data_IF_038504584115
#
_entry.id   IF_038504584115
#
_cell.length_a   1.000
_cell.length_b   1.000
_cell.length_c   1.000
_cell.angle_alpha   90.00
_cell.angle_beta   90.00
_cell.angle_gamma   90.00
#
_symmetry.space_group_name_H-M   'P 1'
#
loop_
_entity.id
_entity.type
_entity.pdbx_description
1 polymer ?
#
# COMPACT_ATOMS: atom_id res chain seq x y z
N UNK A 1 -43.01 -5.00 -21.75
CA UNK A 1 -41.08 -4.90 -22.24
C UNK A 1 -40.47 -3.96 -21.12
N UNK A 2 -40.32 -3.84 -20.05
CA UNK A 2 -39.44 -3.11 -19.38
C UNK A 2 -37.93 -3.37 -19.10
N UNK A 3 -36.89 -2.94 -19.56
CA UNK A 3 -35.19 -3.07 -19.32
C UNK A 3 -35.23 -3.10 -17.66
N UNK A 4 -35.04 -3.56 -16.81
CA UNK A 4 -34.30 -3.38 -15.30
C UNK A 4 -33.00 -2.51 -15.26
N UNK A 5 -32.89 -1.31 -14.48
CA UNK A 5 -31.91 -0.39 -14.23
C UNK A 5 -31.48 -1.05 -13.90
N UNK A 6 -30.33 -0.55 -14.72
CA UNK A 6 -28.60 -1.35 -13.81
C UNK A 6 -28.54 -0.17 -12.52
N UNK A 7 -28.79 -0.77 -11.72
CA UNK A 7 -28.28 -0.04 -10.33
C UNK A 7 -27.01 0.15 -10.32
N UNK A 8 -26.70 1.36 -10.50
CA UNK A 8 -25.48 2.09 -9.86
C UNK A 8 -24.91 1.43 -9.05
N UNK A 9 -23.83 1.21 -8.39
CA UNK A 9 -23.12 0.74 -6.82
C UNK A 9 -22.01 1.93 -7.29
N UNK A 10 -22.25 2.63 -5.96
CA UNK A 10 -21.62 3.43 -5.75
C UNK A 10 -19.99 3.06 -5.09
N UNK A 11 -19.07 3.65 -5.67
CA UNK A 11 -17.94 3.50 -5.01
C UNK A 11 -18.04 2.84 -3.83
N UNK A 12 -17.08 1.29 -3.84
CA UNK A 12 -17.03 0.50 -2.59
C UNK A 12 -15.18 1.30 -2.69
N UNK A 13 -14.60 1.75 -2.12
CA UNK A 13 -13.14 2.11 -1.31
C UNK A 13 -13.49 0.96 0.16
N UNK A 14 -13.46 -0.14 -0.04
CA UNK A 14 -12.97 -1.09 0.87
C UNK A 14 -12.00 -1.95 0.27
N UNK A 15 -11.09 -1.72 0.29
CA UNK A 15 -9.95 -3.08 0.15
C UNK A 15 -8.62 -2.18 0.25
N UNK A 16 -7.35 -2.73 0.84
CA UNK A 16 -6.24 -2.52 1.12
C UNK A 16 -5.49 -2.41 -0.36
N UNK A 17 -4.88 -1.22 -0.91
CA UNK A 17 -4.19 -1.21 -1.98
C UNK A 17 -3.23 -2.31 -2.05
N UNK A 18 -2.71 -2.07 -1.37
CA UNK A 18 -1.33 -3.41 -1.34
C UNK A 18 -1.68 -5.07 -1.91
N UNK A 19 -2.71 -5.25 -0.98
CA UNK A 19 -3.84 -6.38 -1.19
C UNK A 19 -3.90 -6.78 -2.72
N UNK A 20 -4.36 -5.69 -3.45
CA UNK A 20 -4.94 -5.89 -4.76
C UNK A 20 -3.80 -5.68 -5.52
N UNK A 21 -2.45 -5.30 -5.62
CA UNK A 21 -1.98 -5.20 -6.45
C UNK A 21 -0.66 -6.56 -6.04
N UNK A 22 -1.00 -7.48 -5.33
CA UNK A 22 -0.83 -8.73 -4.87
C UNK A 22 -1.38 -9.70 -5.53
N UNK A 23 -2.80 -9.42 -5.99
CA UNK A 23 -3.97 -9.87 -7.03
C UNK A 23 -3.81 -10.00 -8.01
N UNK A 24 -3.07 -8.60 -8.61
CA UNK A 24 -2.73 -8.04 -10.07
C UNK A 24 -1.62 -9.59 -10.36
N UNK A 25 -0.32 -9.57 -9.32
CA UNK A 25 1.01 -10.14 -9.41
C UNK A 25 0.49 -11.14 -9.87
N UNK A 26 -0.72 -12.26 -9.02
CA UNK A 26 -1.07 -13.33 -9.25
C UNK A 26 -1.43 -13.91 -10.26
N UNK A 27 -2.44 -13.16 -10.45
CA UNK A 27 -3.40 -13.21 -12.04
C UNK A 27 -2.66 -13.02 -13.07
N UNK A 28 -1.48 -12.39 -13.02
CA UNK A 28 -0.46 -12.02 -14.01
C UNK A 28 0.42 -13.68 -14.19
N UNK A 29 0.62 -14.18 -13.19
CA UNK A 29 1.54 -15.45 -13.03
C UNK A 29 0.82 -16.71 -13.35
N UNK A 30 -0.61 -16.25 -12.64
CA UNK A 30 -1.61 -17.58 -13.12
C UNK A 30 -1.70 -17.78 -14.76
N UNK A 31 -2.26 -16.65 -15.11
CA UNK A 31 -2.06 -16.84 -16.04
C UNK A 31 -0.74 -16.87 -17.70
N UNK A 32 0.16 -17.34 -17.27
CA UNK A 32 1.23 -17.66 -17.59
C UNK A 32 1.59 -19.24 -17.35
N UNK A 33 0.66 -19.75 -16.32
CA UNK A 33 0.74 -21.14 -15.47
C UNK A 33 1.74 -21.49 -14.38
N UNK A 34 2.19 -20.23 -14.27
CA UNK A 34 2.85 -20.09 -12.68
C UNK A 34 2.25 -20.34 -11.63
N UNK A 35 2.48 -20.59 -10.45
CA UNK A 35 2.06 -20.57 -9.16
C UNK A 35 1.74 -19.27 -8.67
N UNK A 36 0.37 -19.44 -7.58
CA UNK A 36 0.41 -18.44 -7.41
C UNK A 36 1.75 -18.00 -5.89
N UNK A 37 1.84 -16.80 -5.88
CA UNK A 37 2.71 -16.32 -4.44
C UNK A 37 1.93 -16.34 -3.46
N UNK A 38 2.56 -16.73 -2.28
CA UNK A 38 1.69 -16.41 -0.95
C UNK A 38 2.04 -14.81 0.00
N UNK A 39 0.96 -14.65 -0.14
CA UNK A 39 1.08 -13.07 0.48
C UNK A 39 1.48 -13.19 1.95
N UNK A 40 2.89 -12.75 2.24
CA UNK A 40 3.70 -12.77 3.27
C UNK A 40 3.35 -10.98 4.04
N UNK A 41 2.70 -10.92 5.19
CA UNK A 41 2.82 -9.85 5.52
C UNK A 41 3.91 -8.94 6.34
N UNK A 42 4.52 -10.34 6.77
CA UNK A 42 6.14 -9.65 6.92
C UNK A 42 6.77 -8.83 5.63
N UNK A 43 6.67 -9.34 4.84
CA UNK A 43 7.54 -9.61 3.41
C UNK A 43 7.01 -7.23 2.97
N UNK A 44 5.80 -7.42 3.01
CA UNK A 44 4.57 -6.51 3.25
C UNK A 44 5.16 -5.09 4.04
N UNK A 45 5.31 -5.78 5.16
CA UNK A 45 5.91 -4.77 6.03
C UNK A 45 7.16 -4.30 5.95
N UNK A 46 7.84 -5.06 5.42
CA UNK A 46 9.55 -4.55 5.15
C UNK A 46 8.90 -3.55 3.71
N UNK A 47 8.66 -4.17 3.20
CA UNK A 47 8.13 -3.30 1.90
C UNK A 47 7.90 -1.87 2.13
N UNK A 48 6.91 -1.73 2.88
CA UNK A 48 6.32 -0.53 3.91
C UNK A 48 7.44 1.02 4.30
N UNK A 49 8.49 -0.27 4.76
CA UNK A 49 9.68 0.73 5.85
C UNK A 49 10.32 1.20 4.63
N UNK A 50 10.66 0.55 3.42
CA UNK A 50 11.39 0.72 2.28
C UNK A 50 11.15 2.17 1.85
N UNK A 51 9.82 2.07 1.48
CA UNK A 51 9.23 2.82 1.26
C UNK A 51 9.28 4.46 2.21
N UNK A 52 9.28 4.04 3.12
CA UNK A 52 9.16 5.26 4.17
C UNK A 52 10.57 5.97 4.22
N UNK A 53 11.34 5.41 4.20
CA UNK A 53 12.95 6.00 4.25
C UNK A 53 12.84 6.80 2.15
N UNK A 54 12.01 6.05 1.68
CA UNK A 54 12.16 6.67 0.11
C UNK A 54 11.20 7.73 0.06
N UNK A 55 9.94 8.20 0.58
CA UNK A 55 8.96 8.72 0.59
C UNK A 55 9.12 10.11 0.02
N UNK A 56 10.58 11.13 0.29
CA UNK A 56 10.94 12.32 -0.39
C UNK A 56 11.68 11.88 -1.84
N UNK A 57 11.64 10.88 -2.77
CA UNK A 57 12.75 11.09 -3.54
C UNK A 57 12.19 10.47 -4.73
N UNK A 58 11.21 10.72 -4.67
CA UNK A 58 10.47 10.84 -6.65
C UNK A 58 10.75 12.19 -6.49
N UNK A 59 11.30 11.78 -7.94
CA UNK A 59 11.81 13.05 -8.81
C UNK A 59 10.29 13.16 -9.97
N UNK A 60 10.48 14.58 -10.38
CA UNK A 60 9.14 14.91 -11.61
C UNK A 60 8.78 13.85 -12.55
N UNK A 61 9.83 13.06 -12.63
CA UNK A 61 9.38 12.58 -14.02
C UNK A 61 9.08 10.61 -13.41
N UNK A 62 8.56 10.81 -11.98
CA UNK A 62 8.17 9.77 -11.81
C UNK A 62 9.55 8.63 -11.20
N UNK A 63 10.30 8.70 -11.15
CA UNK A 63 11.38 8.13 -11.08
C UNK A 63 11.71 7.69 -9.66
N UNK A 64 11.57 7.30 -9.00
CA UNK A 64 12.22 6.93 -7.61
C UNK A 64 13.97 6.50 -7.25
N UNK A 65 14.39 7.53 -7.31
CA UNK A 65 15.91 7.83 -6.62
C UNK A 65 16.19 7.16 -5.92
N UNK A 66 16.07 6.36 -5.00
CA UNK A 66 15.93 5.75 -3.39
C UNK A 66 16.73 4.58 -3.52
N UNK A 67 17.35 4.00 -3.15
CA UNK A 67 17.85 2.47 -2.97
C UNK A 67 18.30 2.41 -1.85
N UNK A 68 17.79 2.19 -0.73
CA UNK A 68 18.49 1.72 0.51
C UNK A 68 18.85 -0.25 0.29
N UNK A 69 19.77 0.05 1.46
CA UNK A 69 20.95 -1.34 1.31
C UNK A 69 19.94 -2.46 1.25
N UNK A 70 19.66 -3.87 0.32
CA UNK A 70 19.63 -4.97 0.58
C UNK A 70 19.52 -5.71 2.28
N UNK A 71 21.08 -5.37 2.69
CA UNK A 71 21.20 -5.45 4.13
C UNK A 71 20.33 -4.67 5.15
N UNK A 72 19.84 -3.99 5.08
CA UNK A 72 18.62 -2.89 5.61
C UNK A 72 17.43 -3.51 5.85
N UNK A 73 16.86 -4.50 5.24
CA UNK A 73 15.80 -5.00 4.57
C UNK A 73 15.84 -5.95 5.84
N UNK A 74 16.77 -6.69 5.56
CA UNK A 74 17.15 -8.06 6.90
C UNK A 74 17.32 -7.56 7.88
N UNK A 75 18.06 -6.58 8.17
CA UNK A 75 18.94 -6.04 9.78
C UNK A 75 17.90 -5.23 10.27
N UNK A 76 17.58 -4.57 9.35
CA UNK A 76 16.34 -3.11 9.96
C UNK A 76 15.01 -3.22 10.24
N UNK A 77 14.76 -3.58 8.92
CA UNK A 77 13.19 -3.13 8.56
C UNK A 77 12.52 -4.65 9.51
N UNK A 78 12.90 -6.03 9.13
CA UNK A 78 12.55 -7.22 9.41
C UNK A 78 12.09 -7.54 10.95
N UNK A 79 13.33 -6.89 11.41
CA UNK A 79 12.81 -6.14 13.29
C UNK A 79 11.72 -5.69 13.54
N UNK A 80 11.97 -4.72 13.11
CA UNK A 80 11.09 -3.19 12.97
C UNK A 80 9.52 -4.03 12.85
N UNK A 81 9.74 -4.98 11.37
CA UNK A 81 8.21 -5.62 11.19
C UNK A 81 7.87 -6.95 12.44
N UNK A 82 8.51 -7.34 13.19
CA UNK A 82 8.67 -8.06 14.35
C UNK A 82 8.69 -9.27 13.66
N UNK A 83 9.57 -9.46 12.50
CA UNK A 83 9.97 -10.60 11.84
C UNK A 83 11.53 -11.39 12.34
N UNK A 84 11.12 -12.74 12.96
CA UNK A 84 12.43 -13.19 13.52
C UNK A 84 13.62 -13.66 12.46
N UNK A 85 14.60 -12.65 12.61
CA UNK A 85 15.52 -12.97 11.74
C UNK A 85 16.23 -14.28 11.20
N UNK A 86 15.92 -15.22 12.39
CA UNK A 86 15.95 -16.85 11.33
C UNK A 86 15.10 -16.80 10.13
N UNK A 87 13.69 -16.44 10.25
CA UNK A 87 13.02 -16.46 9.34
C UNK A 87 12.51 -16.25 8.02
N UNK A 88 13.72 -15.16 8.08
CA UNK A 88 13.76 -14.32 6.68
C UNK A 88 14.39 -15.22 5.69
N UNK A 89 14.30 -15.66 4.73
CA UNK A 89 14.60 -16.42 3.34
C UNK A 89 15.07 -15.61 2.78
N UNK A 90 15.88 -15.45 1.52
CA UNK A 90 16.65 -14.59 0.31
C UNK A 90 15.42 -13.81 -0.01
N UNK A 91 15.48 -12.58 -0.38
CA UNK A 91 14.88 -11.51 -1.07
C UNK A 91 15.56 -11.84 -2.54
N UNK A 92 14.38 -12.62 -3.43
CA UNK A 92 14.57 -12.90 -4.57
C UNK A 92 14.41 -11.57 -5.75
N UNK A 93 13.64 -10.33 -5.11
CA UNK A 93 13.34 -9.57 -6.32
C UNK A 93 12.50 -8.76 -5.29
N UNK A 94 12.52 -7.58 -6.57
CA UNK A 94 11.77 -5.94 -5.86
C UNK A 94 11.44 -5.60 -6.91
N UNK A 95 10.50 -4.22 -7.08
CA UNK A 95 9.97 -3.54 -7.96
C UNK A 95 9.35 -2.75 -7.18
N UNK A 96 10.18 -1.46 -7.54
CA UNK A 96 9.26 -0.30 -6.73
C UNK A 96 9.19 1.39 -8.02
N UNK A 97 8.03 2.27 -7.37
CA UNK A 97 8.11 3.11 -8.14
C UNK A 97 7.23 3.80 -7.47
N UNK A 98 7.39 5.27 -7.76
CA UNK A 98 6.23 6.57 -7.66
C UNK A 98 5.62 7.16 -8.73
N UNK A 99 4.58 7.60 -8.08
CA UNK A 99 3.86 8.38 -9.26
C UNK A 99 3.35 9.96 -8.96
N UNK A 100 3.67 10.86 -8.37
CA UNK A 100 2.62 11.78 -8.22
C UNK A 100 1.13 12.23 -8.46
N UNK A 101 0.84 12.05 -9.61
CA UNK A 101 -0.73 11.70 -9.59
C UNK A 101 -1.56 10.42 -9.07
N UNK A 102 -2.74 10.37 -8.38
CA UNK A 102 -3.29 9.47 -7.84
C UNK A 102 -3.60 8.39 -9.02
N UNK A 103 -3.19 7.01 -8.69
CA UNK A 103 -3.53 5.90 -9.81
C UNK A 103 -3.89 4.67 -8.55
N UNK A 104 -4.89 4.34 -9.33
CA UNK A 104 -5.35 3.41 -8.85
C UNK A 104 -4.61 1.70 -9.13
N UNK A 105 -5.06 0.84 -8.55
CA UNK A 105 -4.26 -0.83 -8.39
C UNK A 105 -3.67 -0.95 -9.52
N UNK A 106 -4.88 -1.01 -10.68
CA UNK A 106 -4.69 -1.90 -11.45
C UNK A 106 -3.15 -0.54 -12.52
N UNK A 107 -3.82 0.77 -12.47
CA UNK A 107 -3.18 1.62 -13.16
C UNK A 107 -1.34 1.53 -12.75
N UNK A 108 -1.33 1.49 -11.32
CA UNK A 108 -0.08 1.79 -11.03
C UNK A 108 0.58 0.12 -11.39
N UNK A 109 -0.17 -0.95 -11.14
CA UNK A 109 0.62 -1.99 -11.50
C UNK A 109 1.42 -2.08 -12.64
N UNK A 110 0.25 -1.56 -13.78
CA UNK A 110 0.89 -1.76 -15.47
C UNK A 110 1.42 -0.34 -15.89
N UNK A 111 1.62 0.59 -15.47
CA UNK A 111 1.91 2.24 -15.51
C UNK A 111 3.47 2.33 -14.48
N UNK A 112 3.03 1.89 -13.64
CA UNK A 112 4.86 2.14 -12.04
C UNK A 112 5.27 1.17 -11.83
N UNK A 113 4.51 -0.05 -11.62
CA UNK A 113 5.76 -1.37 -11.27
C UNK A 113 5.92 -2.10 -12.20
N UNK A 114 5.44 -2.40 -13.34
CA UNK A 114 5.20 -3.11 -14.42
C UNK A 114 5.19 -2.95 -16.20
N UNK A 115 5.90 -1.55 -15.98
CA UNK A 115 5.91 -1.00 -17.43
C UNK A 115 6.68 -1.61 -18.55
N UNK A 116 7.47 -2.71 -18.30
CA UNK A 116 8.50 -2.92 -19.11
C UNK A 116 8.57 -4.46 -19.23
N UNK A 117 9.10 -5.41 -20.15
CA UNK A 117 9.16 -6.69 -20.02
C UNK A 117 10.38 -7.27 -19.37
N UNK A 118 11.64 -6.42 -18.60
CA UNK A 118 12.23 -6.39 -17.79
C UNK A 118 11.08 -6.79 -15.92
N UNK A 119 10.66 -5.56 -15.99
CA UNK A 119 9.48 -5.83 -14.39
C UNK A 119 9.20 -7.19 -14.95
N UNK A 120 8.20 -7.27 -16.06
CA UNK A 120 7.19 -8.48 -16.11
C UNK A 120 8.42 -9.82 -15.78
N UNK A 121 9.75 -9.43 -16.17
CA UNK A 121 10.06 -11.18 -16.32
C UNK A 121 10.37 -11.27 -14.32
N UNK A 122 10.63 -10.32 -13.76
CA UNK A 122 10.85 -10.08 -12.06
C UNK A 122 9.36 -11.02 -11.98
N UNK A 123 8.28 -10.59 -11.85
CA UNK A 123 6.78 -11.21 -12.02
C UNK A 123 7.06 -12.46 -12.10
N UNK A 124 7.31 -12.87 -13.61
CA UNK A 124 7.41 -14.48 -13.77
C UNK A 124 8.40 -15.15 -13.46
N UNK A 125 9.63 -14.82 -11.86
CA UNK A 125 10.34 -15.99 -11.65
C UNK A 125 9.70 -16.91 -10.98
N UNK A 126 10.83 -18.08 -11.41
CA UNK A 126 10.22 -19.30 -10.52
C UNK A 126 10.79 -19.57 -9.12
N UNK A 127 11.83 -18.63 -8.66
CA UNK A 127 12.58 -18.38 -7.44
C UNK A 127 11.24 -18.14 -6.62
N UNK A 128 10.85 -17.10 -6.57
CA UNK A 128 9.94 -16.43 -6.27
C UNK A 128 8.81 -17.79 -5.28
N UNK A 129 8.44 -17.71 -4.06
CA UNK A 129 7.39 -18.28 -3.68
C UNK A 129 6.64 -17.27 -2.48
N UNK A 130 7.01 -16.19 -2.29
CA UNK A 130 6.31 -15.06 -1.08
C UNK A 130 6.08 -14.02 -1.85
N UNK A 131 5.51 -13.05 -1.70
CA UNK A 131 4.84 -11.82 -1.94
C UNK A 131 4.88 -10.79 -0.97
N UNK A 132 5.10 -9.91 -1.06
CA UNK A 132 5.03 -8.29 0.31
C UNK A 132 4.68 -7.34 -0.86
N UNK A 133 3.57 -6.75 -0.70
CA UNK A 133 3.89 -5.29 -1.47
C UNK A 133 3.70 -3.97 0.14
N UNK A 134 4.38 -3.15 -0.21
CA UNK A 134 3.59 -1.92 0.76
C UNK A 134 3.54 -0.98 -0.12
N UNK A 135 2.73 0.16 0.21
CA UNK A 135 2.44 1.46 -0.02
C UNK A 135 2.18 2.93 0.64
N UNK A 136 2.83 3.72 0.36
CA UNK A 136 2.54 5.17 0.89
C UNK A 136 2.40 6.31 0.07
N UNK A 137 1.61 7.31 0.64
CA UNK A 137 1.38 8.47 0.26
C UNK A 137 2.44 9.32 1.04
N UNK A 138 3.29 10.26 0.29
CA UNK A 138 3.81 11.29 1.13
C UNK A 138 2.88 12.40 1.59
N UNK A 139 3.57 12.96 2.74
CA UNK A 139 2.48 14.34 3.13
C UNK A 139 2.20 15.45 1.99
N UNK A 140 1.74 15.60 1.13
CA UNK A 140 1.47 16.30 0.20
C UNK A 140 2.22 15.86 -0.97
N UNK A 141 2.81 14.69 -1.08
CA UNK A 141 3.81 13.78 -2.06
C UNK A 141 3.17 12.99 -2.85
N UNK A 142 4.15 12.34 -3.74
CA UNK A 142 3.86 11.37 -4.87
C UNK A 142 3.12 10.02 -3.73
N UNK A 143 2.43 9.23 -4.76
CA UNK A 143 2.05 7.63 -4.26
C UNK A 143 3.73 7.04 -4.46
N UNK A 144 3.67 6.05 -3.30
CA UNK A 144 4.79 5.42 -3.61
C UNK A 144 4.25 4.16 -3.24
N UNK A 145 5.14 2.92 -4.22
CA UNK A 145 4.70 1.51 -4.21
C UNK A 145 5.82 0.57 -4.41
N UNK A 146 6.20 -0.59 -3.56
CA UNK A 146 7.52 -1.48 -3.30
C UNK A 146 6.67 -2.89 -3.64
N UNK A 147 7.33 -3.58 -4.18
CA UNK A 147 6.76 -4.94 -4.09
C UNK A 147 7.96 -5.93 -3.91
N UNK A 148 8.04 -6.73 -3.04
CA UNK A 148 9.46 -7.21 -2.50
C UNK A 148 8.88 -9.14 -2.74
N UNK A 149 9.79 -9.72 -3.23
CA UNK A 149 9.40 -11.18 -3.12
C UNK A 149 10.90 -11.97 -2.77
N UNK A 150 10.25 -12.89 -2.41
CA UNK A 150 11.15 -14.17 -1.49
C UNK A 150 11.10 -15.65 -2.07
N UNK A 151 11.95 -16.32 -1.69
CA UNK A 151 12.66 -17.38 -2.16
C UNK A 151 12.08 -18.51 -0.71
N UNK A 152 11.10 -17.58 0.56
CA UNK A 152 10.95 -18.57 1.61
C UNK A 152 9.95 -20.04 1.07
N UNK A 153 9.51 -20.17 1.88
CA UNK A 153 9.06 -21.81 1.75
C UNK A 153 7.27 -21.79 1.63
N UNK A 154 7.09 -22.73 0.51
CA UNK A 154 5.96 -22.57 -0.21
C UNK A 154 5.11 -22.72 0.27
N UNK A 155 4.76 -23.24 1.42
CA UNK A 155 4.12 -23.56 2.40
C UNK A 155 3.61 -23.64 3.68
N UNK A 156 4.21 -22.51 4.06
CA UNK A 156 3.99 -21.74 5.01
C UNK A 156 3.92 -20.21 5.49
N UNK A 157 3.43 -19.00 5.34
CA UNK A 157 4.10 -17.71 5.81
C UNK A 157 5.53 -17.81 6.76
N UNK A 158 6.73 -17.75 6.61
CA UNK A 158 8.03 -17.58 7.25
C UNK A 158 7.87 -16.47 8.22
N UNK A 159 7.19 -15.67 7.89
CA UNK A 159 7.11 -13.98 8.53
C UNK A 159 6.23 -14.34 9.92
N UNK A 160 6.31 -14.91 10.73
CA UNK A 160 5.89 -14.84 12.83
C UNK A 160 5.79 -13.15 13.10
N UNK A 161 4.96 -12.20 13.42
CA UNK A 161 4.29 -11.62 14.24
C UNK A 161 4.80 -12.13 15.48
N UNK A 162 6.06 -11.28 16.37
CA UNK A 162 5.95 -11.24 17.76
C UNK A 162 4.95 -10.57 18.61
N UNK A 163 3.54 -11.63 19.06
CA UNK A 163 2.51 -11.06 19.80
C UNK A 163 1.38 -10.82 18.64
N UNK A 164 1.48 -11.20 17.73
CA UNK A 164 0.46 -11.18 16.91
C UNK A 164 -0.11 -9.87 16.35
N UNK A 165 0.51 -8.83 16.96
CA UNK A 165 0.06 -7.40 16.30
C UNK A 165 1.45 -6.62 15.86
N UNK A 166 1.08 -6.72 14.63
CA UNK A 166 2.01 -5.39 13.80
C UNK A 166 2.19 -4.77 14.14
N UNK A 167 3.84 -4.25 13.44
CA UNK A 167 3.73 -2.66 13.96
C UNK A 167 2.49 -1.93 13.74
N UNK A 168 2.52 -1.05 14.58
CA UNK A 168 1.44 0.41 14.39
C UNK A 168 1.74 1.23 13.16
N UNK A 169 0.61 0.94 12.42
CA UNK A 169 0.72 0.96 11.24
C UNK A 169 0.77 2.92 11.58
N UNK A 170 1.29 3.62 11.16
CA UNK A 170 0.82 5.05 11.28
C UNK A 170 0.72 5.94 9.94
N UNK A 171 1.72 5.23 9.12
CA UNK A 171 1.36 5.65 7.39
C UNK A 171 1.30 5.00 6.34
N UNK A 172 0.95 4.52 5.50
CA UNK A 172 0.77 3.82 4.35
C UNK A 172 0.14 2.82 5.05
N UNK A 173 0.05 1.65 4.06
CA UNK A 173 -0.44 0.13 4.73
C UNK A 173 0.47 -0.67 3.67
N UNK A 174 0.32 -2.29 3.94
CA UNK A 174 0.89 -3.42 3.03
C UNK A 174 0.61 -4.81 3.53
N UNK A 175 0.61 -5.31 2.17
CA UNK A 175 -0.41 -6.53 2.17
C UNK A 175 -0.29 -7.62 3.31
N UNK A 176 -1.59 -8.64 3.00
CA UNK A 176 -1.53 -9.54 4.09
C UNK A 176 -1.81 -9.18 5.54
N UNK A 177 -1.33 -7.68 5.65
CA UNK A 177 -2.60 -7.35 7.16
C UNK A 177 -3.81 -7.20 7.17
N UNK A 178 -4.66 -7.41 7.98
CA UNK A 178 -5.80 -7.15 8.24
C UNK A 178 -6.04 -5.48 8.75
N UNK A 179 -5.17 -4.47 8.44
CA UNK A 179 -5.85 -3.09 8.84
C UNK A 179 -6.14 -2.49 7.83
N UNK A 180 -7.08 -1.68 7.63
CA UNK A 180 -7.56 -0.84 6.32
C UNK A 180 -6.67 0.32 6.18
N UNK A 181 -6.39 0.48 4.93
CA UNK A 181 -5.12 1.32 4.85
C UNK A 181 -5.52 2.75 5.32
N UNK A 182 -5.01 3.21 6.37
CA UNK A 182 -4.79 4.53 6.97
C UNK A 182 -4.00 5.27 5.65
N UNK A 183 -4.91 6.13 4.57
CA UNK A 183 -4.50 7.22 4.00
C UNK A 183 -4.08 8.37 5.40
N UNK A 184 -3.97 8.95 5.89
CA UNK A 184 -3.37 9.74 6.89
C UNK A 184 -4.49 10.76 6.79
N UNK A 185 -5.68 10.62 7.54
CA UNK A 185 -6.42 11.98 7.73
C UNK A 185 -5.73 12.85 7.96
N UNK A 186 -5.32 13.72 7.09
CA UNK A 186 -5.03 15.61 7.71
C UNK A 186 -6.32 15.59 8.89
N UNK A 187 -5.64 15.31 10.20
CA UNK A 187 -6.04 16.41 11.47
C UNK A 187 -6.27 17.47 10.87
N UNK A 188 -7.09 17.49 10.16
CA UNK A 188 -8.02 19.11 10.11
C UNK A 188 -8.08 19.45 11.86
N UNK A 189 -7.18 20.94 12.24
CA UNK A 189 -7.45 21.11 13.41
C UNK A 189 -9.31 21.30 13.29
N UNK A 190 -9.55 20.84 14.88
CA UNK A 190 -11.53 20.72 14.65
C UNK A 190 -11.81 22.43 15.15
N UNK A 191 -12.10 22.92 13.90
CA UNK A 191 -12.16 24.04 14.33
C UNK A 191 -13.27 24.71 15.09
N UNK A 192 -12.93 25.36 15.90
CA UNK A 192 -13.56 25.86 17.09
C UNK A 192 -14.97 26.22 16.62
N UNK A 193 -16.41 25.11 17.11
CA UNK A 193 -17.62 25.25 16.65
C UNK A 193 -18.75 26.00 17.96
N UNK A 194 -17.74 27.48 18.49
CA UNK A 194 -18.26 28.44 19.04
C UNK A 194 -18.84 29.93 18.13
N UNK A 195 -18.15 29.82 16.96
CA UNK A 195 -18.75 31.15 16.34
C UNK A 195 -20.31 31.06 15.51
N UNK A 196 -20.69 29.40 15.53
CA UNK A 196 -21.96 29.43 14.54
C UNK A 196 -22.96 29.71 15.50
N UNK A 197 -23.00 29.99 16.46
CA UNK A 197 -24.46 30.12 17.19
C UNK A 197 -24.61 31.69 17.95
N UNK A 198 -23.75 32.64 17.15
CA UNK A 198 -24.41 33.72 17.26
C UNK A 198 -24.94 33.91 16.12
N UNK A 199 -24.88 33.53 14.87
CA UNK A 199 -25.40 33.87 13.45
C UNK A 199 -27.22 33.61 13.37
N UNK A 200 -27.23 32.17 13.86
CA UNK A 200 -28.89 32.24 14.23
C UNK A 200 -29.67 33.39 15.33
N UNK A 201 -28.94 33.97 16.20
CA UNK A 201 -29.89 34.67 16.84
C UNK A 201 -29.72 35.98 16.66
N UNK A 202 -29.16 36.48 15.81
CA UNK A 202 -29.41 37.84 14.93
C UNK A 202 -30.74 37.85 13.91
N UNK A 203 -30.76 36.61 13.04
CA UNK A 203 -31.76 36.53 12.46
C UNK A 203 -33.05 36.39 12.68
N UNK A 204 -33.64 35.97 13.97
CA UNK A 204 -34.70 36.04 15.20
C UNK A 204 -35.03 37.74 15.64
N UNK A 205 -33.97 38.52 15.64
CA UNK A 205 -34.11 39.44 16.09
C UNK A 205 -34.51 40.44 15.02
N UNK A 206 -34.23 40.41 13.91
CA UNK A 206 -34.74 41.54 12.32
C UNK A 206 -36.10 40.95 12.81
N UNK A 207 -36.46 40.03 12.79
CA UNK A 207 -37.87 39.14 12.28
C UNK A 207 -38.96 39.67 13.39
N UNK A 208 -38.93 40.01 14.48
CA UNK A 208 -39.58 40.40 15.76
C UNK A 208 -39.52 42.00 15.90
N UNK A 209 -38.74 43.04 14.75
CA UNK A 209 -38.71 44.37 15.35
C UNK A 209 -38.31 44.71 13.81
N UNK A 210 -38.78 44.14 12.94
CA UNK A 210 -38.72 44.88 11.64
C UNK A 210 -39.92 44.76 10.99
#
# INVERSE_FOLDING_TARGET
>A
MKKPLVMCKNKEIHGNPANEIVDFVNKNRTATKLPKLYNSPGLGCMALQFLLECTQNCTSNNTLACQPAEIDITEVYAPNCGVELPTIDTISGQLVGCYWSHLNPEQAFSTVLVPTKKSLSVIHSKEHHEVGVGYVRGHHGPFLWCILFSSGNATSSTFVLEGGTGIKQRRGCFSGGDVPCNVGTSLLPAHNTLLSSICCLLVQLVLVFG
#
